data_IF_256199765422
#
_entry.id   IF_256199765422
#
_cell.length_a   1.000
_cell.length_b   1.000
_cell.length_c   1.000
_cell.angle_alpha   90.00
_cell.angle_beta   90.00
_cell.angle_gamma   90.00
#
_symmetry.space_group_name_H-M   'P 1'
#
loop_
_entity.id
_entity.type
_entity.pdbx_description
1 polymer ?
#
# COMPACT_ATOMS: atom_id res chain seq x y z
N UNK A 1 24.01 24.32 -17.87
CA UNK A 1 23.63 24.00 -16.20
C UNK A 1 24.81 24.39 -15.38
N UNK A 2 24.88 25.22 -14.57
CA UNK A 2 26.12 25.21 -13.33
C UNK A 2 26.72 24.38 -12.66
N UNK A 3 27.76 24.48 -11.80
CA UNK A 3 28.47 23.80 -11.44
C UNK A 3 27.45 22.93 -10.21
N UNK A 4 28.08 21.73 -9.31
CA UNK A 4 27.15 21.35 -8.53
C UNK A 4 27.69 21.90 -7.29
N UNK A 5 26.07 21.99 -6.07
CA UNK A 5 25.80 23.30 -5.05
C UNK A 5 25.57 24.61 -5.80
N UNK A 6 25.12 24.74 -6.96
CA UNK A 6 24.75 25.67 -7.85
C UNK A 6 22.47 25.92 -7.21
N UNK A 7 22.36 25.06 -6.72
CA UNK A 7 20.85 25.35 -6.42
C UNK A 7 19.94 25.04 -7.51
N UNK A 8 20.28 24.17 -8.60
CA UNK A 8 19.80 23.30 -9.62
C UNK A 8 18.47 22.87 -9.28
N UNK A 9 18.62 21.31 -8.07
CA UNK A 9 17.32 20.67 -7.70
C UNK A 9 16.57 21.69 -6.93
N UNK A 10 16.65 22.57 -6.07
CA UNK A 10 16.16 23.30 -5.62
C UNK A 10 15.32 23.86 -6.11
N UNK A 11 15.92 24.81 -7.30
CA UNK A 11 15.08 25.74 -7.97
C UNK A 11 14.14 24.79 -8.96
N UNK A 12 13.99 23.35 -9.39
CA UNK A 12 13.12 22.26 -10.05
C UNK A 12 12.50 22.29 -8.92
N UNK A 13 12.87 21.97 -7.42
CA UNK A 13 11.52 21.48 -6.35
C UNK A 13 10.28 22.68 -6.29
N UNK A 14 11.37 24.03 -6.42
CA UNK A 14 10.31 25.26 -6.41
C UNK A 14 9.09 25.56 -7.36
N UNK A 15 10.03 25.12 -8.80
CA UNK A 15 9.19 25.39 -10.00
C UNK A 15 8.37 24.00 -10.55
N UNK A 16 8.48 22.38 -9.40
CA UNK A 16 7.34 21.97 -9.58
C UNK A 16 6.28 21.84 -8.71
N UNK A 17 6.93 22.55 -7.50
CA UNK A 17 6.19 22.86 -5.98
C UNK A 17 6.19 21.90 -5.14
N UNK A 18 7.25 21.05 -5.39
CA UNK A 18 7.47 20.55 -4.16
C UNK A 18 8.13 20.80 -3.03
N UNK A 19 9.10 21.72 -3.32
CA UNK A 19 9.07 22.65 -1.93
C UNK A 19 8.28 23.87 -1.90
N UNK A 20 7.62 24.20 -1.13
CA UNK A 20 6.93 25.57 -0.94
C UNK A 20 7.21 26.47 0.06
N UNK A 21 7.65 25.75 1.06
CA UNK A 21 8.46 26.60 2.17
C UNK A 21 9.46 27.41 1.86
N UNK A 22 9.73 28.63 2.69
CA UNK A 22 10.76 29.27 1.96
C UNK A 22 10.90 29.93 0.86
N UNK A 23 9.70 30.22 0.14
CA UNK A 23 10.08 30.62 -1.27
C UNK A 23 8.73 31.92 -1.87
N UNK A 24 8.73 33.12 -1.97
CA UNK A 24 8.82 34.39 -2.39
C UNK A 24 8.94 34.89 -3.29
N UNK A 25 7.79 35.37 -4.54
CA UNK A 25 7.66 35.41 -5.84
C UNK A 25 6.47 35.16 -6.26
N UNK A 26 6.35 34.93 -7.50
CA UNK A 26 5.26 34.16 -8.63
C UNK A 26 5.75 33.71 -9.56
N UNK A 27 5.64 32.52 -9.83
CA UNK A 27 5.99 31.70 -10.87
C UNK A 27 4.54 32.03 -11.93
N UNK A 28 5.11 32.06 -12.96
CA UNK A 28 4.13 31.87 -14.09
C UNK A 28 4.76 31.18 -15.43
N UNK A 29 3.73 30.17 -15.71
CA UNK A 29 3.88 29.51 -16.94
C UNK A 29 3.03 29.90 -18.35
N UNK A 30 3.64 30.26 -18.87
CA UNK A 30 2.89 30.91 -20.45
C UNK A 30 2.56 31.97 -20.13
N UNK A 31 2.93 33.19 -19.42
CA UNK A 31 2.74 34.26 -18.89
C UNK A 31 1.21 34.73 -17.93
N UNK A 32 1.02 33.36 -17.35
CA UNK A 32 -0.19 33.23 -16.50
C UNK A 32 0.20 32.68 -15.57
N UNK A 33 -0.10 33.21 -13.79
CA UNK A 33 0.24 32.67 -12.74
C UNK A 33 0.01 31.37 -12.75
N UNK A 34 0.89 30.28 -12.09
CA UNK A 34 1.03 28.88 -12.00
C UNK A 34 -0.32 28.55 -11.48
N UNK A 35 -1.39 27.96 -11.66
CA UNK A 35 -2.13 26.83 -11.07
C UNK A 35 -1.10 25.59 -10.83
N UNK A 36 -0.79 25.30 -9.64
CA UNK A 36 -0.80 23.89 -9.41
C UNK A 36 -0.97 22.75 -9.38
N UNK A 37 -2.09 22.68 -9.25
CA UNK A 37 -2.99 21.39 -10.02
C UNK A 37 -3.31 21.56 -11.47
N UNK A 38 -3.06 22.31 -12.23
CA UNK A 38 -3.31 22.50 -13.37
C UNK A 38 -2.10 21.69 -13.95
N UNK A 39 -1.17 22.31 -13.40
CA UNK A 39 0.40 22.02 -14.00
C UNK A 39 0.75 20.89 -13.82
N UNK A 40 0.70 20.52 -12.21
CA UNK A 40 0.65 18.80 -12.27
C UNK A 40 -0.04 17.94 -12.91
N UNK A 41 -1.14 18.01 -13.71
CA UNK A 41 -1.97 17.01 -14.49
C UNK A 41 -0.66 17.09 -15.85
N UNK A 42 -0.50 18.52 -16.15
CA UNK A 42 0.71 18.32 -17.69
C UNK A 42 1.87 18.05 -17.56
N UNK A 43 2.58 18.34 -16.57
CA UNK A 43 4.09 17.40 -15.95
C UNK A 43 4.09 16.35 -15.31
N UNK A 44 4.98 15.83 -14.98
CA UNK A 44 5.88 14.81 -14.33
C UNK A 44 7.20 15.11 -13.36
N UNK A 45 6.95 14.88 -12.55
CA UNK A 45 8.67 15.96 -11.41
C UNK A 45 9.28 14.15 -11.35
N UNK A 46 10.33 14.00 -11.86
CA UNK A 46 11.09 13.30 -11.50
C UNK A 46 12.70 13.39 -10.61
N UNK A 47 12.29 13.01 -9.07
CA UNK A 47 13.74 13.65 -8.36
C UNK A 47 14.80 12.46 -8.88
N UNK A 48 16.07 13.09 -8.31
CA UNK A 48 17.58 12.81 -8.64
C UNK A 48 17.90 11.38 -8.23
N UNK A 49 16.79 11.38 -7.10
CA UNK A 49 17.41 9.55 -6.37
C UNK A 49 15.38 9.10 -6.93
N UNK A 50 15.24 8.38 -7.87
CA UNK A 50 14.16 7.65 -8.54
C UNK A 50 13.65 6.60 -7.76
N UNK A 51 12.85 6.12 -7.07
CA UNK A 51 12.50 5.19 -6.52
C UNK A 51 11.25 4.40 -7.52
N UNK A 52 11.60 3.48 -8.19
CA UNK A 52 10.38 3.19 -9.03
C UNK A 52 9.99 1.59 -8.50
N UNK A 53 9.17 0.78 -8.51
CA UNK A 53 8.64 -0.30 -8.44
C UNK A 53 9.59 -1.24 -9.00
N UNK A 54 10.23 -1.83 -8.03
CA UNK A 54 12.04 -2.62 -8.70
C UNK A 54 10.95 -4.25 -9.18
N UNK A 55 9.85 -4.88 -8.44
CA UNK A 55 9.57 -5.73 -9.17
C UNK A 55 8.57 -5.62 -10.37
N UNK A 56 8.80 -4.59 -11.46
CA UNK A 56 7.87 -4.28 -12.84
C UNK A 56 9.44 -3.59 -13.25
N UNK A 57 9.31 -3.79 -14.67
CA UNK A 57 10.19 -3.67 -15.56
C UNK A 57 10.10 -2.12 -16.70
N UNK A 58 11.26 -1.40 -17.02
CA UNK A 58 10.91 -0.30 -16.26
C UNK A 58 9.53 -0.37 -17.99
N UNK A 59 9.88 -0.74 -18.61
CA UNK A 59 8.41 -0.62 -19.85
C UNK A 59 7.02 -0.33 -18.87
N UNK A 60 6.88 -1.57 -17.77
CA UNK A 60 5.57 -1.73 -17.28
C UNK A 60 5.41 -0.61 -16.15
N UNK A 61 6.65 0.17 -16.06
CA UNK A 61 6.42 1.28 -14.83
C UNK A 61 5.87 2.39 -16.05
N UNK A 62 6.37 2.76 -17.07
CA UNK A 62 6.38 3.53 -17.83
C UNK A 62 4.59 3.50 -18.52
N UNK A 63 4.18 2.09 -18.65
CA UNK A 63 2.96 2.02 -19.55
C UNK A 63 1.66 2.37 -18.35
N UNK A 64 2.19 1.85 -16.98
CA UNK A 64 1.46 2.39 -15.81
C UNK A 64 1.31 3.90 -15.67
N UNK A 65 1.97 4.61 -15.64
CA UNK A 65 2.41 6.09 -15.88
C UNK A 65 1.53 6.65 -16.67
N UNK A 66 1.80 6.08 -17.95
CA UNK A 66 0.94 6.82 -19.47
C UNK A 66 -0.74 6.74 -18.92
N UNK A 67 -0.85 5.29 -18.58
CA UNK A 67 -2.31 4.96 -17.90
C UNK A 67 -2.77 6.18 -17.38
N UNK A 68 -2.53 6.39 -16.29
CA UNK A 68 -3.00 7.00 -15.12
C UNK A 68 -2.61 8.69 -15.45
N UNK A 69 -1.81 9.00 -16.59
CA UNK A 69 -1.43 10.59 -17.08
C UNK A 69 -2.75 10.75 -18.18
N UNK A 70 -2.86 9.68 -19.43
CA UNK A 70 -2.95 10.38 -20.31
C UNK A 70 -4.86 9.86 -20.26
N UNK A 71 -4.85 8.83 -19.50
CA UNK A 71 -6.62 8.67 -19.27
C UNK A 71 -6.52 7.58 -20.57
N UNK A 72 -8.19 6.82 -20.30
CA UNK A 72 -8.90 5.65 -21.46
C UNK A 72 -8.94 6.55 -22.87
N UNK A 73 -9.25 7.33 -22.82
CA UNK A 73 -9.93 8.11 -23.94
C UNK A 73 -8.59 8.16 -25.07
N UNK A 74 -7.62 8.04 -24.75
CA UNK A 74 -6.00 7.61 -25.63
C UNK A 74 -6.00 6.26 -26.44
N UNK A 75 -6.04 5.81 -27.25
CA UNK A 75 -5.92 4.50 -28.05
C UNK A 75 -4.54 3.68 -27.39
N UNK A 76 -4.89 2.49 -26.62
CA UNK A 76 -3.18 1.73 -26.24
C UNK A 76 -2.69 2.19 -27.34
N UNK A 77 -2.50 1.88 -28.43
CA UNK A 77 -1.90 2.32 -29.63
C UNK A 77 -0.60 3.69 -29.90
N UNK A 78 -1.23 4.29 -29.34
CA UNK A 78 -1.58 6.03 -29.30
C UNK A 78 -0.77 6.31 -28.21
N UNK A 79 -0.74 5.66 -26.73
CA UNK A 79 0.12 5.41 -26.00
C UNK A 79 1.68 4.62 -26.04
N UNK A 80 1.20 3.68 -26.30
CA UNK A 80 2.65 2.77 -26.79
C UNK A 80 3.40 3.64 -27.69
N UNK A 81 2.39 4.31 -28.85
CA UNK A 81 3.67 4.89 -29.56
C UNK A 81 4.50 5.81 -29.03
N UNK A 82 3.71 6.80 -27.78
CA UNK A 82 4.07 8.32 -27.38
C UNK A 82 5.28 7.29 -26.44
N UNK A 83 5.37 6.50 -26.08
CA UNK A 83 6.41 5.63 -24.76
C UNK A 83 7.02 4.31 -25.65
N UNK A 84 6.61 3.75 -26.53
CA UNK A 84 7.06 2.47 -27.28
C UNK A 84 8.36 1.45 -26.85
N UNK A 85 8.39 0.19 -27.31
CA UNK A 85 9.64 -0.09 -27.48
C UNK A 85 10.51 0.28 -28.20
N UNK A 86 10.34 0.54 -29.41
CA UNK A 86 11.42 1.32 -29.98
C UNK A 86 11.63 2.56 -29.25
N UNK A 87 11.34 3.48 -28.73
CA UNK A 87 11.41 4.75 -27.77
C UNK A 87 12.65 4.17 -26.24
N UNK A 88 11.88 3.00 -26.13
CA UNK A 88 12.50 2.73 -24.13
C UNK A 88 13.82 1.84 -24.90
N UNK A 89 14.02 1.46 -25.77
CA UNK A 89 15.52 0.73 -26.05
C UNK A 89 16.39 1.96 -26.69
N UNK A 90 16.07 2.67 -27.16
CA UNK A 90 16.36 4.17 -28.07
C UNK A 90 16.86 5.23 -26.27
N UNK A 91 16.34 5.42 -25.41
CA UNK A 91 16.26 5.84 -23.93
C UNK A 91 17.49 5.10 -22.99
N UNK A 92 17.22 3.43 -23.30
CA UNK A 92 18.31 2.70 -22.91
C UNK A 92 19.40 3.27 -23.00
N UNK A 93 19.47 2.92 -24.83
CA UNK A 93 20.93 3.03 -25.68
C UNK A 93 21.41 4.62 -25.06
N UNK A 94 20.60 5.98 -25.31
CA UNK A 94 20.67 6.96 -24.72
C UNK A 94 20.95 7.76 -23.64
N UNK A 95 21.09 6.72 -22.22
CA UNK A 95 20.73 7.27 -21.38
C UNK A 95 22.66 7.63 -20.70
N UNK A 96 23.32 6.59 -21.74
CA UNK A 96 25.04 6.68 -21.16
C UNK A 96 25.33 7.30 -19.97
N UNK A 97 25.10 6.72 -18.58
CA UNK A 97 25.41 7.04 -17.69
C UNK A 97 25.19 8.91 -17.34
N UNK A 98 24.42 9.58 -17.67
CA UNK A 98 24.73 11.00 -17.51
C UNK A 98 25.51 11.94 -18.15
N UNK A 99 26.40 11.52 -19.19
CA UNK A 99 27.01 12.06 -19.57
C UNK A 99 26.88 11.61 -21.76
N UNK A 100 25.44 12.09 -21.67
CA UNK A 100 25.64 12.19 -23.43
C UNK A 100 24.97 13.32 -23.77
N UNK A 101 25.43 14.04 -24.53
CA UNK A 101 25.54 15.56 -25.64
C UNK A 101 24.43 15.16 -26.79
N UNK A 102 24.28 13.54 -26.85
CA UNK A 102 23.88 13.24 -28.29
C UNK A 102 22.48 13.16 -28.75
N UNK A 103 21.92 13.98 -27.53
CA UNK A 103 20.39 14.21 -27.84
C UNK A 103 20.57 15.07 -29.16
N UNK A 104 20.81 16.03 -29.25
CA UNK A 104 20.52 17.16 -30.29
C UNK A 104 21.85 16.69 -31.26
N UNK A 105 21.79 15.60 -32.09
CA UNK A 105 22.33 14.98 -33.32
C UNK A 105 22.95 16.77 -33.97
N UNK A 106 22.02 17.42 -34.00
CA UNK A 106 22.43 18.65 -34.61
C UNK A 106 21.47 19.83 -33.49
N UNK A 107 22.63 20.46 -32.91
CA UNK A 107 22.03 21.72 -32.17
C UNK A 107 21.58 22.98 -32.77
N UNK A 108 21.50 23.26 -34.12
CA UNK A 108 21.13 23.76 -34.76
C UNK A 108 19.51 23.73 -35.35
N UNK A 109 19.00 22.28 -35.28
CA UNK A 109 17.52 21.36 -35.48
C UNK A 109 16.73 22.12 -34.64
N UNK A 110 17.47 22.43 -33.16
CA UNK A 110 16.62 22.91 -32.03
C UNK A 110 15.78 24.03 -32.36
N UNK A 111 15.11 24.26 -32.82
CA UNK A 111 13.92 25.21 -33.01
C UNK A 111 13.87 26.11 -32.14
N UNK A 112 13.94 27.57 -31.89
CA UNK A 112 13.93 28.58 -30.94
C UNK A 112 12.42 28.94 -30.51
N UNK A 113 12.15 29.04 -29.11
CA UNK A 113 10.92 29.21 -28.49
C UNK A 113 9.68 29.39 -29.14
N UNK A 114 10.29 30.80 -29.78
CA UNK A 114 9.28 31.66 -31.18
C UNK A 114 9.04 30.42 -32.08
N UNK A 115 9.44 29.75 -32.96
CA UNK A 115 9.43 29.49 -34.26
C UNK A 115 8.68 27.97 -33.45
N UNK A 116 8.83 27.23 -32.33
CA UNK A 116 7.78 26.45 -31.65
C UNK A 116 6.51 26.87 -31.18
N UNK A 117 6.22 28.01 -30.83
CA UNK A 117 4.99 28.12 -30.61
C UNK A 117 4.50 28.97 -31.36
N UNK A 118 4.97 29.52 -32.85
CA UNK A 118 4.02 29.18 -33.90
C UNK A 118 3.50 27.96 -34.51
N UNK A 119 5.03 26.80 -34.71
CA UNK A 119 4.75 26.00 -35.25
C UNK A 119 3.11 24.93 -34.20
N UNK A 120 3.17 24.93 -32.98
CA UNK A 120 2.48 23.97 -31.96
C UNK A 120 2.22 25.50 -31.45
N UNK A 121 0.71 26.05 -31.50
CA UNK A 121 0.20 26.87 -30.93
C UNK A 121 -0.25 26.53 -29.63
N UNK A 122 -0.06 26.99 -28.64
CA UNK A 122 -0.42 26.92 -27.64
C UNK A 122 -2.01 26.47 -27.45
N UNK A 123 -2.70 25.77 -27.34
CA UNK A 123 -4.40 25.53 -26.90
C UNK A 123 -4.57 25.81 -25.50
N UNK A 124 -5.37 26.73 -25.87
CA UNK A 124 -6.31 27.30 -24.64
C UNK A 124 -6.50 26.19 -23.47
N UNK A 125 -5.78 26.20 -22.57
CA UNK A 125 -6.31 24.55 -21.33
C UNK A 125 -8.50 24.91 -21.54
N UNK A 126 -8.97 23.68 -21.90
CA UNK A 126 -10.12 23.50 -21.74
C UNK A 126 -10.56 24.18 -20.30
N UNK A 127 -12.00 24.74 -20.08
CA UNK A 127 -12.20 24.98 -18.86
C UNK A 127 -11.47 23.94 -17.61
N UNK A 128 -11.11 24.86 -16.56
CA UNK A 128 -10.24 24.29 -15.42
C UNK A 128 -11.55 23.32 -14.89
N UNK A 129 -11.57 21.93 -14.60
CA UNK A 129 -11.99 20.48 -14.54
C UNK A 129 -11.38 20.76 -13.00
N UNK A 130 -12.45 20.75 -12.52
CA UNK A 130 -12.48 20.44 -11.10
C UNK A 130 -11.77 19.14 -10.44
N UNK A 131 -11.75 18.51 -11.44
CA UNK A 131 -11.17 16.74 -10.80
C UNK A 131 -9.59 16.95 -10.93
N UNK A 132 -8.95 16.51 -9.78
CA UNK A 132 -7.66 16.84 -9.81
C UNK A 132 -6.51 15.56 -10.55
N UNK A 133 -7.37 14.65 -10.70
CA UNK A 133 -6.65 13.09 -11.95
C UNK A 133 -7.09 13.26 -12.83
N UNK A 134 -6.47 12.59 -14.45
CA UNK A 134 -6.92 12.25 -15.68
C UNK A 134 -7.79 11.20 -15.72
N UNK A 135 -7.95 10.31 -15.34
CA UNK A 135 -8.40 8.93 -14.86
C UNK A 135 -9.86 8.91 -14.09
N UNK A 136 -11.18 8.14 -13.99
CA UNK A 136 -12.08 8.23 -12.96
C UNK A 136 -11.19 6.97 -11.87
N UNK A 137 -11.91 6.75 -10.80
CA UNK A 137 -11.04 6.45 -9.67
C UNK A 137 -11.42 4.85 -10.12
N UNK A 138 -12.49 4.50 -10.84
CA UNK A 138 -12.70 3.09 -11.20
C UNK A 138 -11.01 2.65 -12.04
N UNK A 139 -10.70 3.29 -12.90
CA UNK A 139 -9.71 3.61 -14.42
C UNK A 139 -8.18 3.06 -13.05
N UNK A 140 -7.96 4.42 -12.10
CA UNK A 140 -7.17 3.97 -11.32
C UNK A 140 -7.30 2.53 -10.40
N UNK A 141 -7.82 2.40 -9.76
CA UNK A 141 -8.09 0.88 -9.28
C UNK A 141 -7.83 -0.25 -9.76
N UNK A 142 -8.56 -0.42 -11.45
CA UNK A 142 -8.14 -1.41 -12.10
C UNK A 142 -6.90 -1.53 -12.41
N UNK A 143 -6.17 -0.27 -13.01
CA UNK A 143 -4.32 -0.17 -13.49
C UNK A 143 -3.39 -0.58 -11.66
N UNK A 144 -3.71 0.14 -10.70
CA UNK A 144 -3.67 -0.22 -9.65
C UNK A 144 -3.17 -1.69 -9.02
N UNK A 145 -4.99 -2.53 -9.26
CA UNK A 145 -4.92 -3.96 -8.72
C UNK A 145 -4.04 -5.05 -9.94
N UNK A 146 -4.13 -4.74 -11.40
CA UNK A 146 -3.03 -5.10 -12.20
C UNK A 146 -1.48 -5.19 -11.77
N UNK A 147 -1.32 -3.88 -11.79
CA UNK A 147 0.08 -3.85 -11.19
C UNK A 147 0.35 -4.84 -9.85
N UNK A 148 -0.90 -4.19 -8.82
CA UNK A 148 -0.20 -5.64 -7.86
C UNK A 148 -0.36 -6.97 -8.05
N UNK A 149 -1.15 -7.64 -8.60
CA UNK A 149 -1.21 -8.89 -9.42
C UNK A 149 0.40 -9.06 -9.93
N UNK A 150 0.62 -8.31 -10.96
CA UNK A 150 1.77 -8.44 -11.22
C UNK A 150 2.96 -8.83 -10.52
N UNK A 151 3.38 -7.74 -9.29
CA UNK A 151 3.92 -7.71 -8.28
C UNK A 151 3.67 -8.95 -7.37
N UNK A 152 2.63 -9.08 -7.22
CA UNK A 152 2.33 -10.43 -6.35
C UNK A 152 2.84 -11.71 -6.75
N UNK A 153 2.87 -12.15 -7.71
CA UNK A 153 3.14 -12.93 -8.95
C UNK A 153 4.78 -13.16 -8.84
N UNK A 154 5.69 -12.16 -8.99
CA UNK A 154 6.88 -12.21 -8.89
C UNK A 154 7.67 -12.31 -8.07
N UNK A 155 7.09 -11.40 -6.52
CA UNK A 155 7.45 -11.93 -5.13
C UNK A 155 6.53 -12.72 -4.52
N UNK A 156 7.39 -14.19 -4.52
CA UNK A 156 6.32 -15.23 -3.98
C UNK A 156 7.15 -15.44 -2.30
N UNK A 157 7.99 -14.76 -2.21
CA UNK A 157 8.58 -15.40 -1.05
C UNK A 157 7.87 -14.95 0.14
N UNK A 158 7.56 -13.72 0.51
CA UNK A 158 6.21 -13.31 1.47
C UNK A 158 5.24 -14.11 1.50
N UNK A 159 4.48 -14.81 0.35
CA UNK A 159 3.37 -15.11 0.40
C UNK A 159 3.73 -16.81 0.74
N UNK A 160 4.95 -17.03 0.70
CA UNK A 160 5.40 -18.66 0.61
C UNK A 160 5.30 -18.68 2.24
N UNK A 161 6.30 -17.84 2.62
CA UNK A 161 6.00 -17.49 4.12
C UNK A 161 5.26 -17.57 4.83
N UNK A 162 3.97 -16.84 3.98
CA UNK A 162 2.58 -16.48 5.10
C UNK A 162 1.73 -17.80 5.01
N UNK A 163 1.80 -18.52 4.04
CA UNK A 163 1.35 -19.95 4.00
C UNK A 163 1.96 -20.80 5.23
N UNK A 164 3.13 -20.96 5.07
CA UNK A 164 4.05 -21.81 5.94
C UNK A 164 4.09 -21.54 7.05
N UNK A 165 4.04 -20.14 7.51
CA UNK A 165 3.57 -19.93 8.90
C UNK A 165 2.64 -20.13 10.03
N UNK A 166 1.56 -20.29 9.18
CA UNK A 166 0.38 -20.07 9.59
C UNK A 166 -0.21 -21.96 9.79
N UNK A 167 0.70 -22.73 8.75
CA UNK A 167 0.61 -23.80 8.97
C UNK A 167 1.19 -24.50 10.02
N UNK A 168 2.17 -24.20 9.93
CA UNK A 168 2.94 -24.61 11.10
C UNK A 168 2.50 -23.99 12.52
N UNK A 169 2.45 -23.10 12.69
CA UNK A 169 1.40 -22.59 14.06
C UNK A 169 0.39 -23.60 14.21
N UNK A 170 -0.35 -23.23 13.32
CA UNK A 170 -1.95 -23.88 13.14
C UNK A 170 -1.56 -25.23 13.74
N UNK A 171 -1.05 -25.92 13.42
CA UNK A 171 -0.33 -27.85 13.65
C UNK A 171 -0.14 -27.52 15.33
N UNK A 172 0.78 -26.51 15.39
CA UNK A 172 1.16 -26.96 16.67
C UNK A 172 0.39 -26.61 17.73
N UNK A 173 -0.10 -25.56 17.41
CA UNK A 173 -1.36 -25.36 18.33
C UNK A 173 -2.27 -26.22 18.70
N UNK A 174 -2.79 -26.56 17.50
CA UNK A 174 -3.86 -28.03 16.99
C UNK A 174 -3.24 -29.03 18.13
N UNK A 175 -2.18 -29.53 18.16
CA UNK A 175 -1.05 -30.83 18.74
C UNK A 175 -1.05 -30.51 20.37
N UNK A 176 -1.09 -29.23 21.20
CA UNK A 176 -0.61 -28.80 22.03
C UNK A 176 -1.98 -28.77 22.75
N UNK A 177 -3.21 -28.39 22.47
CA UNK A 177 -4.45 -28.57 22.82
C UNK A 177 -5.75 -29.62 22.35
N UNK A 178 -5.16 -30.92 21.55
CA UNK A 178 -5.62 -31.74 21.39
C UNK A 178 -6.97 -32.24 22.57
N UNK A 179 -7.90 -32.25 21.92
CA UNK A 179 -9.00 -32.69 22.56
C UNK A 179 -10.04 -31.84 23.57
N UNK A 180 -8.87 -30.41 23.66
CA UNK A 180 -9.34 -29.56 24.44
C UNK A 180 -10.75 -28.76 24.50
N UNK A 181 -11.49 -29.11 23.16
CA UNK A 181 -12.74 -28.60 22.67
C UNK A 181 -14.11 -29.64 23.50
N UNK A 182 -13.63 -30.84 23.75
CA UNK A 182 -14.78 -31.60 23.83
C UNK A 182 -14.34 -31.73 25.38
N UNK A 183 -13.71 -32.00 26.13
CA UNK A 183 -13.05 -31.77 27.56
C UNK A 183 -14.05 -30.72 28.56
N UNK A 184 -15.19 -30.65 28.97
CA UNK A 184 -15.42 -29.82 29.86
C UNK A 184 -14.77 -29.32 31.34
N UNK A 185 -13.69 -30.23 31.57
CA UNK A 185 -12.72 -30.29 32.54
C UNK A 185 -11.43 -29.29 32.04
N UNK A 186 -11.44 -28.77 30.63
CA UNK A 186 -10.37 -28.29 30.44
C UNK A 186 -11.29 -26.77 29.66
N UNK A 187 -11.78 -26.40 30.13
CA UNK A 187 -12.48 -25.15 30.11
C UNK A 187 -11.75 -23.95 29.87
N UNK A 188 -10.66 -23.83 30.56
CA UNK A 188 -9.83 -22.79 30.89
C UNK A 188 -8.68 -23.04 29.68
N UNK A 189 -7.98 -24.47 29.24
CA UNK A 189 -7.52 -24.63 27.84
C UNK A 189 -7.90 -24.27 26.57
N UNK A 190 -9.30 -24.63 26.58
CA UNK A 190 -9.68 -24.39 25.55
C UNK A 190 -10.15 -22.69 25.48
N UNK A 191 -10.48 -21.85 26.51
CA UNK A 191 -10.34 -20.44 26.54
C UNK A 191 -9.25 -20.22 25.95
N UNK A 192 -7.93 -20.46 26.79
CA UNK A 192 -6.62 -20.17 26.14
C UNK A 192 -5.97 -20.23 24.84
N UNK A 193 -6.52 -21.39 24.32
CA UNK A 193 -6.24 -21.40 23.05
C UNK A 193 -7.25 -20.82 21.98
N UNK A 194 -8.55 -20.47 22.26
CA UNK A 194 -9.44 -19.37 21.30
C UNK A 194 -8.27 -17.98 21.46
N UNK A 195 -7.62 -17.21 22.60
CA UNK A 195 -7.39 -16.50 22.78
C UNK A 195 -6.35 -16.46 21.68
N UNK A 196 -5.32 -17.87 21.88
CA UNK A 196 -3.77 -17.92 21.07
C UNK A 196 -4.08 -17.81 19.11
N UNK A 197 -5.38 -18.28 19.11
CA UNK A 197 -5.61 -18.23 17.97
C UNK A 197 -6.08 -16.55 16.83
N UNK A 198 -6.90 -15.96 17.83
CA UNK A 198 -7.02 -14.67 17.87
C UNK A 198 -5.42 -13.59 17.96
N UNK A 199 -4.98 -14.07 18.73
CA UNK A 199 -3.46 -13.69 19.02
C UNK A 199 -2.61 -13.82 17.30
N UNK A 200 -2.61 -14.86 17.03
CA UNK A 200 -1.91 -15.02 15.71
C UNK A 200 -1.69 -14.39 14.89
N UNK A 201 -3.64 -15.11 14.39
CA UNK A 201 -4.54 -14.10 13.30
C UNK A 201 -4.22 -12.25 13.32
N UNK A 202 -4.23 -11.33 14.92
CA UNK A 202 -3.86 -10.84 14.77
C UNK A 202 -1.91 -9.96 14.37
N UNK A 203 -1.18 -10.65 14.99
CA UNK A 203 -0.06 -10.46 15.02
C UNK A 203 0.69 -10.63 13.93
N UNK A 204 0.29 -11.75 13.16
CA UNK A 204 0.68 -12.05 11.84
C UNK A 204 0.52 -11.16 10.76
N UNK A 205 -0.95 -10.43 10.74
CA UNK A 205 -1.38 -9.69 9.45
C UNK A 205 -0.99 -8.17 9.95
N UNK A 206 -0.65 -8.03 11.14
CA UNK A 206 -0.44 -6.56 11.80
C UNK A 206 1.40 -6.60 11.51
N UNK A 207 2.10 -7.00 11.46
CA UNK A 207 3.96 -7.16 11.47
C UNK A 207 3.57 -6.87 10.10
N UNK A 208 3.62 -7.85 9.12
CA UNK A 208 3.47 -7.85 7.89
C UNK A 208 3.40 -6.55 6.82
N UNK A 209 2.40 -6.10 7.49
CA UNK A 209 1.50 -4.62 7.08
C UNK A 209 2.83 -3.50 7.30
N UNK A 210 3.17 -3.63 8.29
CA UNK A 210 4.18 -3.23 9.45
C UNK A 210 5.73 -3.03 8.32
N UNK A 211 6.21 -4.40 7.94
CA UNK A 211 7.33 -4.39 7.22
C UNK A 211 7.56 -3.73 5.71
N UNK A 212 6.39 -3.87 5.20
CA UNK A 212 5.93 -3.96 3.85
C UNK A 212 5.48 -2.12 3.28
N UNK A 213 4.51 -2.09 3.96
CA UNK A 213 4.09 -0.21 3.67
C UNK A 213 4.94 0.47 3.73
N UNK A 214 5.90 0.94 4.82
CA UNK A 214 6.77 1.93 4.94
C UNK A 214 7.84 1.93 3.86
N UNK A 215 8.03 0.55 3.15
CA UNK A 215 9.14 0.88 1.75
C UNK A 215 8.17 1.15 0.68
N UNK A 216 7.13 1.07 0.34
CA UNK A 216 6.01 1.51 -0.75
C UNK A 216 5.87 3.23 -0.35
N UNK A 217 5.90 3.99 0.45
CA UNK A 217 5.64 5.42 0.97
C UNK A 217 6.47 6.25 -0.04
N UNK A 218 7.52 5.86 -0.29
CA UNK A 218 8.67 7.00 -1.08
C UNK A 218 7.65 6.76 -2.29
N UNK A 219 7.67 5.98 -3.13
CA UNK A 219 6.69 5.43 -4.46
C UNK A 219 5.67 6.79 -4.07
N UNK A 220 4.80 5.73 -3.49
CA UNK A 220 3.27 6.74 -2.96
C UNK A 220 3.04 8.29 -3.24
N UNK A 221 4.12 8.50 -2.41
CA UNK A 221 4.52 10.10 -2.10
C UNK A 221 4.55 11.02 -3.40
N UNK A 222 5.49 10.40 -4.52
CA UNK A 222 5.68 10.15 -5.64
C UNK A 222 4.71 10.26 -6.63
N UNK A 223 4.34 9.51 -6.53
CA UNK A 223 3.11 9.12 -7.54
C UNK A 223 2.10 9.80 -7.59
N UNK A 224 1.61 9.94 -5.92
CA UNK A 224 0.37 10.80 -5.54
C UNK A 224 0.43 12.37 -5.91
N UNK A 225 2.21 13.00 -5.71
CA UNK A 225 2.33 14.27 -6.15
C UNK A 225 2.35 14.95 -7.36
N UNK A 226 2.90 13.58 -8.33
CA UNK A 226 2.45 13.54 -9.91
C UNK A 226 0.98 13.28 -10.22
N UNK A 227 0.21 13.60 -9.20
CA UNK A 227 -1.77 12.60 -10.02
C UNK A 227 -1.71 11.89 -10.39
N UNK A 228 -0.87 10.85 -10.34
CA UNK A 228 -1.30 9.35 -11.08
C UNK A 228 -2.55 8.57 -10.50
N UNK A 229 -2.81 9.05 -9.05
CA UNK A 229 -4.35 8.31 -8.48
C UNK A 229 -4.46 8.81 -7.43
N UNK A 230 -5.42 9.09 -6.86
CA UNK A 230 -6.05 9.13 -5.97
C UNK A 230 -5.65 8.19 -4.54
N UNK A 231 -5.39 8.60 -3.15
CA UNK A 231 -4.83 7.89 -1.94
C UNK A 231 -6.34 7.05 -1.51
N UNK A 232 -7.21 7.21 -1.73
CA UNK A 232 -8.69 6.66 -1.75
C UNK A 232 -8.53 5.51 -2.24
N UNK A 233 -8.44 5.31 -3.77
CA UNK A 233 -8.20 4.48 -5.21
C UNK A 233 -6.68 3.46 -4.79
N UNK A 234 -5.97 3.88 -4.04
CA UNK A 234 -4.19 3.23 -3.74
C UNK A 234 -4.67 1.99 -2.48
N UNK A 235 -5.40 3.04 -1.58
CA UNK A 235 -5.65 2.29 0.01
C UNK A 235 -6.99 1.12 -0.28
N UNK A 236 -8.15 1.00 -1.45
CA UNK A 236 -8.86 0.38 -2.05
C UNK A 236 -8.23 -0.94 -2.40
N UNK A 237 -7.34 -0.62 -3.38
CA UNK A 237 -6.47 -1.67 -4.08
C UNK A 237 -5.54 -2.49 -3.05
N UNK A 238 -4.59 -1.69 -2.31
CA UNK A 238 -4.25 -2.54 -1.51
C UNK A 238 -4.49 -3.76 -0.77
N UNK A 239 -6.09 -3.19 -0.05
CA UNK A 239 -6.70 -3.13 0.72
C UNK A 239 -7.39 -5.04 -0.17
N UNK A 240 -7.58 -4.97 -1.56
CA UNK A 240 -8.57 -5.43 -2.39
C UNK A 240 -7.69 -6.67 -3.23
N UNK A 241 -6.01 -6.12 -2.73
CA UNK A 241 -5.17 -7.60 -3.31
C UNK A 241 -5.24 -8.88 -2.22
N UNK A 242 -4.62 -8.14 -0.67
CA UNK A 242 -4.59 -8.88 0.25
C UNK A 242 -6.03 -9.66 0.69
N UNK A 243 -7.06 -9.64 0.47
CA UNK A 243 -8.42 -10.53 1.28
C UNK A 243 -8.54 -11.85 0.50
N UNK A 244 -8.01 -12.06 -0.82
CA UNK A 244 -7.88 -13.26 -1.27
C UNK A 244 -6.66 -14.06 -0.32
N UNK A 245 -6.01 -13.68 -0.37
CA UNK A 245 -4.51 -14.46 0.69
C UNK A 245 -4.95 -14.17 1.56
N UNK A 246 -5.34 -13.40 2.51
CA UNK A 246 -5.86 -12.94 3.97
C UNK A 246 -6.57 -14.24 4.19
N UNK A 247 -7.57 -14.24 3.18
CA UNK A 247 -9.14 -15.22 3.44
C UNK A 247 -8.16 -16.93 3.45
N UNK A 248 -7.69 -17.17 2.23
CA UNK A 248 -7.18 -18.48 2.01
C UNK A 248 -6.10 -19.17 3.38
N UNK A 249 -5.34 -18.17 4.19
CA UNK A 249 -4.32 -18.34 4.99
C UNK A 249 -4.93 -18.76 6.30
N UNK A 250 -5.95 -17.39 6.61
CA UNK A 250 -6.81 -18.24 7.56
C UNK A 250 -7.88 -18.73 7.57
N UNK A 251 -8.45 -19.23 6.21
CA UNK A 251 -9.12 -20.63 6.19
C UNK A 251 -8.60 -22.08 6.46
N UNK A 252 -7.58 -22.22 5.93
CA UNK A 252 -6.22 -23.24 6.44
C UNK A 252 -5.65 -23.62 7.37
N UNK A 253 -5.10 -22.08 7.97
CA UNK A 253 -5.08 -22.24 9.39
C UNK A 253 -6.26 -23.14 10.66
N UNK A 254 -7.75 -22.21 10.53
CA UNK A 254 -8.67 -22.20 10.80
C UNK A 254 -9.34 -23.65 11.00
N UNK A 255 -9.40 -24.24 9.45
CA UNK A 255 -9.20 -26.05 9.49
C UNK A 255 -8.76 -26.42 10.19
N UNK A 256 -7.21 -26.05 10.34
CA UNK A 256 -6.46 -27.12 10.89
C UNK A 256 -6.41 -27.32 12.58
N UNK A 257 -6.58 -25.95 13.06
CA UNK A 257 -6.80 -25.73 14.44
C UNK A 257 -7.87 -26.21 14.75
N UNK A 258 -8.81 -26.28 14.27
CA UNK A 258 -10.36 -26.34 14.65
C UNK A 258 -10.86 -27.58 14.88
N UNK A 259 -10.01 -28.56 13.99
CA UNK A 259 -10.62 -30.06 13.64
C UNK A 259 -9.40 -30.55 14.50
N UNK A 260 -8.38 -30.41 14.71
CA UNK A 260 -7.04 -30.83 15.60
C UNK A 260 -7.61 -30.46 17.10
N UNK A 261 -8.18 -29.41 17.43
CA UNK A 261 -8.18 -29.29 19.30
C UNK A 261 -10.02 -30.05 19.24
N UNK A 262 -10.46 -30.45 18.51
CA UNK A 262 -11.88 -31.50 18.54
C UNK A 262 -12.94 -30.41 18.64
N UNK A 263 -12.83 -28.98 18.49
CA UNK A 263 -14.44 -27.87 18.43
C UNK A 263 -15.49 -28.99 17.72
N UNK A 264 -16.62 -28.49 18.98
CA UNK A 264 -18.08 -28.91 18.03
C UNK A 264 -18.08 -28.84 16.24
N UNK A 265 -18.18 -30.15 15.24
CA UNK A 265 -18.10 -30.31 14.47
C UNK A 265 -19.59 -29.43 13.43
N UNK A 266 -19.99 -28.94 13.85
CA UNK A 266 -21.16 -28.15 13.42
C UNK A 266 -20.85 -26.53 12.42
N UNK A 267 -21.32 -26.97 11.28
CA UNK A 267 -20.83 -26.14 10.08
C UNK A 267 -21.07 -24.48 10.32
N UNK A 268 -22.51 -24.38 11.00
CA UNK A 268 -22.70 -22.36 11.56
C UNK A 268 -21.53 -22.14 12.61
N UNK A 269 -20.71 -23.36 13.26
CA UNK A 269 -20.38 -22.92 14.42
C UNK A 269 -18.96 -22.45 13.88
N UNK A 270 -18.45 -23.72 13.08
CA UNK A 270 -17.25 -23.24 12.33
C UNK A 270 -17.08 -22.07 11.55
N UNK A 271 -18.53 -22.04 10.31
CA UNK A 271 -18.26 -20.63 9.76
C UNK A 271 -18.28 -19.06 10.56
N UNK A 272 -19.14 -19.30 11.79
CA UNK A 272 -18.64 -18.63 12.57
C UNK A 272 -17.14 -17.83 13.43
N UNK A 273 -16.76 -19.08 13.84
CA UNK A 273 -15.03 -19.04 14.22
C UNK A 273 -14.08 -18.57 13.23
N UNK A 274 -14.31 -19.35 11.91
CA UNK A 274 -13.60 -18.64 10.31
C UNK A 274 -14.00 -17.04 10.52
N UNK A 275 -15.17 -16.48 10.52
CA UNK A 275 -15.55 -15.44 10.13
C UNK A 275 -14.77 -14.41 10.95
N UNK A 276 -15.20 -14.82 12.38
CA UNK A 276 -14.46 -13.61 13.75
C UNK A 276 -12.78 -13.64 13.90
N UNK A 277 -12.01 -14.75 12.57
CA UNK A 277 -10.77 -14.56 12.78
C UNK A 277 -10.57 -13.64 11.45
N UNK A 278 -11.50 -13.99 10.41
CA UNK A 278 -11.69 -13.03 9.13
C UNK A 278 -11.35 -11.50 9.27
N UNK A 279 -12.01 -11.24 10.12
CA UNK A 279 -12.68 -9.63 10.74
C UNK A 279 -11.66 -9.51 11.74
N UNK A 280 -10.93 -10.02 12.51
CA UNK A 280 -9.73 -9.95 13.39
C UNK A 280 -8.77 -9.98 12.40
N UNK A 281 -8.30 -10.47 11.73
CA UNK A 281 -7.23 -10.17 10.93
C UNK A 281 -7.33 -9.01 9.85
N UNK A 282 -8.47 -8.39 9.48
CA UNK A 282 -8.32 -7.31 8.40
C UNK A 282 -8.91 -6.09 9.57
N UNK A 283 -9.12 -6.20 10.92
CA UNK A 283 -8.99 -4.93 11.58
C UNK A 283 -7.65 -4.89 12.36
N UNK A 284 -6.49 -5.75 12.40
CA UNK A 284 -4.75 -5.87 12.78
C UNK A 284 -4.44 -5.58 11.16
N UNK A 285 -4.70 -5.87 10.37
CA UNK A 285 -4.06 -4.86 8.77
C UNK A 285 -4.51 -3.42 8.72
N UNK A 286 -5.38 -3.52 9.17
CA UNK A 286 -5.91 -1.81 8.98
C UNK A 286 -5.30 -0.99 10.65
N UNK A 287 -4.84 -1.72 11.04
CA UNK A 287 -3.62 -1.03 12.29
C UNK A 287 -2.44 -0.83 12.15
N UNK A 288 -1.77 -2.24 11.51
CA UNK A 288 -0.45 -2.51 10.67
C UNK A 288 -0.48 -1.01 9.71
N UNK A 289 -1.38 -1.24 8.82
CA UNK A 289 -1.27 -0.13 7.67
C UNK A 289 -0.90 1.50 7.97
N UNK A 290 -1.70 1.57 9.60
CA UNK A 290 -1.96 2.82 10.26
C UNK A 290 -0.08 3.32 10.92
N UNK A 291 0.09 2.28 11.39
CA UNK A 291 1.40 2.33 11.90
C UNK A 291 2.55 2.00 11.05
N UNK A 292 2.10 1.66 9.98
CA UNK A 292 3.21 1.56 8.67
C UNK A 292 3.35 3.18 8.09
N UNK A 293 2.13 3.92 8.02
CA UNK A 293 2.26 5.06 7.45
C UNK A 293 2.86 6.22 8.05
N UNK A 294 2.89 5.92 9.63
CA UNK A 294 3.52 7.15 10.54
C UNK A 294 4.76 6.95 10.79
N UNK A 295 5.28 5.06 10.66
CA UNK A 295 6.71 4.65 11.35
C UNK A 295 7.31 4.34 10.22
N UNK A 296 8.94 5.04 10.28
CA UNK A 296 9.64 3.51 9.28
C UNK A 296 9.72 1.80 9.72
N UNK A 297 10.53 0.95 9.28
CA UNK A 297 10.28 -0.10 9.34
C UNK A 297 10.34 -0.40 10.70
N UNK A 298 12.05 -0.13 11.32
CA UNK A 298 12.34 -0.39 12.37
C UNK A 298 11.70 0.28 13.24
N UNK A 299 11.12 1.44 13.78
CA UNK A 299 10.18 1.95 14.76
C UNK A 299 8.44 1.24 15.07
N UNK A 300 8.18 1.10 13.35
CA UNK A 300 6.81 0.44 13.71
C UNK A 300 7.29 -1.36 14.19
N UNK A 301 8.13 -2.08 13.58
CA UNK A 301 8.24 -3.69 14.31
C UNK A 301 8.55 -3.46 15.82
N UNK A 302 8.84 -2.39 16.11
CA UNK A 302 9.07 -2.41 17.71
C UNK A 302 7.27 -1.95 18.40
N UNK A 303 7.01 -0.75 18.05
CA UNK A 303 5.49 -0.51 18.07
C UNK A 303 4.34 -1.51 17.90
N UNK A 304 4.63 -2.02 17.12
CA UNK A 304 3.09 -2.93 16.56
C UNK A 304 2.72 -3.76 17.75
N UNK A 305 3.92 -4.70 17.96
CA UNK A 305 3.85 -5.76 19.14
C UNK A 305 3.38 -5.00 20.24
N UNK A 306 4.20 -4.49 20.60
CA UNK A 306 4.25 -3.27 21.86
C UNK A 306 2.53 -2.82 22.23
N UNK A 307 2.01 -2.61 21.31
CA UNK A 307 0.55 -2.04 20.76
C UNK A 307 -0.38 -3.12 21.04
N UNK A 308 -0.04 -3.90 20.92
CA UNK A 308 -1.39 -5.50 20.89
C UNK A 308 -1.12 -5.71 22.36
N UNK A 309 0.10 -5.74 23.08
CA UNK A 309 -0.16 -6.22 25.30
C UNK A 309 -0.85 -5.59 25.70
N UNK A 310 -1.13 -3.99 25.14
CA UNK A 310 -2.50 -3.30 26.20
C UNK A 310 -4.24 -3.83 25.61
N UNK A 311 -3.90 -4.29 24.03
CA UNK A 311 -5.48 -4.86 23.33
C UNK A 311 -5.73 -6.06 23.94
N UNK A 312 -4.53 -7.05 24.36
CA UNK A 312 -4.70 -8.44 24.83
C UNK A 312 -4.56 -8.58 26.64
N UNK A 313 -4.55 -7.51 26.97
CA UNK A 313 -4.74 -6.97 28.53
C UNK A 313 -6.18 -6.75 28.75
N UNK A 314 -6.69 -6.20 27.69
CA UNK A 314 -7.89 -4.90 27.69
C UNK A 314 -9.26 -6.40 27.06
N UNK A 315 -8.77 -7.32 26.49
CA UNK A 315 -9.68 -8.45 26.25
C UNK A 315 -9.84 -9.33 27.14
N UNK A 316 -9.40 -9.02 28.69
CA UNK A 316 -9.73 -10.19 30.17
C UNK A 316 -8.42 -10.83 30.09
N UNK A 317 -7.51 -10.88 28.61
CA UNK A 317 -6.04 -12.12 29.37
C UNK A 317 -5.27 -11.36 30.03
N UNK A 318 -4.73 -12.35 31.25
CA UNK A 318 -4.15 -11.63 32.44
C UNK A 318 -4.52 -10.89 33.39
N UNK A 319 -5.83 -10.22 33.11
CA UNK A 319 -6.68 -9.23 34.08
C UNK A 319 -7.76 -9.89 33.69
N UNK A 320 -8.73 -9.91 34.96
CA UNK A 320 -10.10 -10.37 34.26
C UNK A 320 -10.59 -8.71 34.28
N UNK A 321 -11.91 -8.60 33.84
CA UNK A 321 -12.42 -7.27 33.37
C UNK A 321 -13.01 -6.54 34.47
N UNK A 322 -13.57 -7.37 35.17
CA UNK A 322 -13.68 -7.25 37.01
C UNK A 322 -13.27 -6.58 37.64
N UNK A 323 -12.26 -6.93 37.85
CA UNK A 323 -10.72 -6.03 38.44
C UNK A 323 -10.40 -4.96 38.08
N UNK A 324 -10.72 -5.05 36.78
CA UNK A 324 -10.26 -3.60 36.12
C UNK A 324 -10.64 -2.68 36.90
N UNK A 325 -9.87 -1.02 37.30
CA UNK A 325 -9.93 -0.08 37.82
C UNK A 325 -10.72 0.94 36.65
N UNK A 326 -11.60 1.86 37.69
CA UNK A 326 -12.96 2.22 36.77
C UNK A 326 -12.19 3.53 35.76
N UNK A 327 -11.40 3.65 36.14
CA UNK A 327 -10.34 4.74 35.08
C UNK A 327 -9.78 4.13 33.81
N UNK A 328 -9.33 2.19 33.75
CA UNK A 328 -9.05 2.04 32.80
C UNK A 328 -10.37 0.99 32.07
N UNK A 329 -11.47 1.12 32.33
CA UNK A 329 -12.35 0.37 31.34
C UNK A 329 -12.65 0.66 30.36
N UNK A 330 -13.19 2.05 30.09
CA UNK A 330 -12.20 2.54 28.48
C UNK A 330 -11.53 1.64 27.95
N UNK A 331 -10.71 1.12 28.19
CA UNK A 331 -9.65 0.31 27.24
C UNK A 331 -10.48 -0.91 26.64
N UNK A 332 -11.50 -1.70 27.73
CA UNK A 332 -12.04 -2.77 27.16
C UNK A 332 -12.61 -2.32 26.42
N UNK A 333 -13.63 -1.35 25.67
CA UNK A 333 -14.79 -1.47 24.61
C UNK A 333 -13.51 -1.13 23.43
N UNK A 334 -12.28 -0.91 23.31
CA UNK A 334 -11.68 -0.49 22.65
C UNK A 334 -10.72 -1.89 21.63
N UNK A 335 -10.37 -3.09 22.49
CA UNK A 335 -9.86 -3.75 22.07
C UNK A 335 -11.00 -4.73 21.22
N UNK A 336 -10.39 -4.99 20.21
CA UNK A 336 -10.98 -5.86 19.14
C UNK A 336 -11.19 -7.18 19.36
N UNK A 337 -9.52 -7.90 20.14
CA UNK A 337 -9.80 -8.88 20.22
C UNK A 337 -10.40 -9.34 21.35
N UNK A 338 -11.24 -8.47 22.59
CA UNK A 338 -12.18 -8.77 23.69
C UNK A 338 -13.17 -9.17 22.83
N UNK A 339 -13.94 -8.18 21.75
CA UNK A 339 -14.80 -8.75 20.81
C UNK A 339 -15.09 -10.23 20.10
N UNK A 340 -13.75 -10.57 20.07
CA UNK A 340 -13.29 -11.58 18.93
C UNK A 340 -13.70 -12.93 19.82
N UNK A 341 -13.31 -12.95 21.59
CA UNK A 341 -13.00 -13.77 22.19
C UNK A 341 -14.37 -14.10 22.88
N UNK A 342 -15.03 -12.83 23.24
CA UNK A 342 -16.57 -13.13 23.41
C UNK A 342 -17.09 -13.68 22.34
N UNK A 343 -16.98 -13.11 20.83
CA UNK A 343 -17.55 -14.25 19.95
C UNK A 343 -17.32 -15.42 19.58
N UNK A 344 -16.42 -16.18 20.29
CA UNK A 344 -15.97 -16.97 20.31
C UNK A 344 -16.19 -18.40 21.10
N UNK A 345 -16.33 -17.35 22.61
CA UNK A 345 -17.01 -18.28 23.78
C UNK A 345 -18.08 -17.95 23.62
N UNK A 346 -19.38 -17.33 22.47
CA UNK A 346 -20.11 -17.49 22.46
C UNK A 346 -20.78 -18.56 21.58
N UNK A 347 -20.08 -18.61 21.28
CA UNK A 347 -20.39 -20.19 19.75
C UNK A 347 -20.82 -21.69 20.77
#
# INVERSE_FOLDING_TARGET
MGPSGAGKSTLLDVLSGYKKSNVNGAIYVNGRIRNLNAFRKMTCYITQDDHLQELLTVLENMRIAADFKLGPHYPIQEKDARHGDDKIQHMVAGMGNGECMDWFGDPSKVLKLETLRMKYPLQRPAKENTILQATNQWNQLKTLMRRGIIRGKRDTTLTHLRIGVNIIVAVMLGFLFIEGGNEGSRVLDNYNLMFANLMHHSMTTMMLTVLTFPTEMAILRKEHFNRYYSLKSYYTSVTLLDIPMATFCCFIYTVIVYFLSYQPPEVFRFAMFFTISLLVAFVAQSIGLMVGAWFNVVNGTFIAPVSSIPMMMFAGFGVTLRDLPPYLKWGSYISYLRYGLEGYVGL
#
